data_IF_619508464992
#
_entry.id   IF_619508464992
#
_cell.length_a   1.000
_cell.length_b   1.000
_cell.length_c   1.000
_cell.angle_alpha   90.00
_cell.angle_beta   90.00
_cell.angle_gamma   90.00
#
_symmetry.space_group_name_H-M   'P 1'
#
loop_
_entity.id
_entity.type
_entity.pdbx_description
1 polymer ?
#
# COMPACT_ATOMS: atom_id res chain seq x y z
N UNK A 1 -25.49 -1.86 -23.80
CA UNK A 1 -25.27 -2.58 -22.25
C UNK A 1 -24.36 -2.07 -21.72
N UNK A 2 -24.11 -1.09 -20.33
CA UNK A 2 -22.92 -1.13 -19.79
C UNK A 2 -22.17 -2.02 -19.22
N UNK A 3 -21.43 -2.90 -19.37
CA UNK A 3 -20.77 -4.08 -18.48
C UNK A 3 -20.70 -3.58 -17.13
N UNK A 4 -21.73 -3.69 -16.13
CA UNK A 4 -21.41 -3.52 -14.51
C UNK A 4 -20.17 -4.15 -14.23
N UNK A 5 -19.60 -5.15 -14.55
CA UNK A 5 -18.71 -5.61 -13.67
C UNK A 5 -17.48 -4.71 -14.23
N UNK A 6 -17.06 -4.32 -15.19
CA UNK A 6 -16.23 -3.74 -15.71
C UNK A 6 -16.12 -2.43 -15.41
N UNK A 7 -17.22 -1.92 -14.93
CA UNK A 7 -17.50 -0.48 -14.21
C UNK A 7 -16.85 -0.46 -13.23
N UNK A 8 -17.45 -1.63 -12.00
CA UNK A 8 -16.97 -2.24 -10.70
C UNK A 8 -15.94 -2.35 -10.76
N UNK A 9 -14.98 -3.20 -11.44
CA UNK A 9 -13.41 -3.52 -11.57
C UNK A 9 -12.80 -2.07 -11.68
N UNK A 10 -13.48 -1.12 -12.35
CA UNK A 10 -12.26 0.29 -12.63
C UNK A 10 -12.75 1.28 -11.39
N UNK A 11 -13.41 1.52 -10.93
CA UNK A 11 -13.88 1.68 -9.54
C UNK A 11 -12.97 1.49 -8.41
N UNK A 12 -12.76 -0.21 -8.58
CA UNK A 12 -12.15 -0.26 -7.64
C UNK A 12 -10.82 -0.17 -7.59
N UNK A 13 -10.05 -0.43 -9.23
CA UNK A 13 -8.92 -0.23 -9.21
C UNK A 13 -8.69 1.44 -9.06
N UNK A 14 -9.40 2.19 -9.05
CA UNK A 14 -9.25 3.88 -9.19
C UNK A 14 -9.23 3.82 -7.38
N UNK A 15 -9.70 3.41 -6.79
CA UNK A 15 -9.43 3.56 -5.29
C UNK A 15 -7.93 2.35 -4.96
N UNK A 16 -7.95 1.55 -5.12
CA UNK A 16 -6.70 0.71 -5.05
C UNK A 16 -5.54 1.53 -5.20
N UNK A 17 -5.55 2.33 -6.54
CA UNK A 17 -4.20 3.29 -6.66
C UNK A 17 -4.31 4.74 -5.71
N UNK A 18 -5.30 5.04 -5.87
CA UNK A 18 -5.74 6.15 -4.64
C UNK A 18 -4.81 5.88 -3.88
N UNK A 19 -5.56 5.14 -2.79
CA UNK A 19 -4.89 4.88 -1.30
C UNK A 19 -3.02 4.26 -1.32
N UNK A 20 -2.58 3.60 -2.14
CA UNK A 20 -1.35 3.78 -2.86
C UNK A 20 -0.56 4.84 -3.25
N UNK A 21 -0.94 5.59 -3.92
CA UNK A 21 -0.37 6.39 -4.23
C UNK A 21 0.37 7.66 -3.38
N UNK A 22 -0.57 7.81 -2.42
CA UNK A 22 0.18 8.42 -0.98
C UNK A 22 1.65 7.86 -0.96
N UNK A 23 1.36 7.18 0.15
CA UNK A 23 2.87 6.54 0.61
C UNK A 23 3.49 6.31 -0.26
N UNK A 24 3.55 5.70 -1.70
CA UNK A 24 4.31 5.15 -2.74
C UNK A 24 5.32 6.84 -2.99
N UNK A 25 4.35 8.07 -3.28
CA UNK A 25 5.07 9.16 -3.36
C UNK A 25 5.42 9.37 -2.85
N UNK A 26 5.10 9.64 -0.91
CA UNK A 26 6.30 10.03 -0.23
C UNK A 26 7.99 9.04 -0.14
N UNK A 27 7.70 7.85 -0.81
CA UNK A 27 9.03 6.89 -1.02
C UNK A 27 9.27 7.81 -2.30
N UNK A 28 9.65 8.44 -3.21
CA UNK A 28 9.49 8.97 -4.21
C UNK A 28 10.28 10.47 -3.83
N UNK A 29 9.29 10.98 -3.21
CA UNK A 29 9.86 12.27 -2.78
C UNK A 29 10.99 12.32 -1.29
N UNK A 30 11.36 11.40 -0.73
CA UNK A 30 12.60 11.18 0.28
C UNK A 30 13.18 10.25 -0.17
N UNK A 31 13.40 9.69 -1.60
CA UNK A 31 14.22 9.48 -2.11
C UNK A 31 15.82 10.47 -2.99
N UNK A 32 14.15 11.37 -3.20
CA UNK A 32 15.08 12.75 -4.37
C UNK A 32 15.31 13.55 -3.08
N UNK A 33 14.87 13.72 -1.94
CA UNK A 33 15.44 14.63 -0.80
C UNK A 33 17.14 14.19 -0.26
N UNK A 34 16.82 12.45 -0.32
CA UNK A 34 18.15 11.85 0.08
C UNK A 34 19.30 11.99 -0.83
N UNK A 35 18.92 11.74 -1.85
CA UNK A 35 20.19 12.16 -2.97
C UNK A 35 20.83 13.28 -2.55
N UNK A 36 20.18 14.47 -2.55
CA UNK A 36 20.90 15.89 -2.18
C UNK A 36 21.28 16.20 -0.91
N UNK A 37 20.70 15.23 0.03
CA UNK A 37 20.99 15.94 1.49
C UNK A 37 22.20 15.39 2.20
N UNK A 38 23.17 16.10 2.51
CA UNK A 38 23.96 15.86 3.20
C UNK A 38 23.93 15.67 4.85
N UNK A 39 23.87 16.72 5.24
CA UNK A 39 23.38 16.17 6.70
C UNK A 39 23.24 15.61 7.56
N UNK A 40 23.68 14.46 8.25
CA UNK A 40 23.34 13.34 8.91
C UNK A 40 22.18 12.71 9.50
N UNK A 41 21.63 14.11 10.19
CA UNK A 41 20.44 13.73 11.23
C UNK A 41 19.18 14.10 9.98
N UNK A 42 19.15 14.81 9.16
CA UNK A 42 18.11 15.06 8.44
C UNK A 42 18.10 14.01 7.18
N UNK A 43 18.99 13.12 7.01
CA UNK A 43 19.77 11.59 6.30
C UNK A 43 19.04 10.55 7.34
N UNK A 44 19.00 10.77 8.11
CA UNK A 44 18.48 9.49 9.10
C UNK A 44 17.03 9.61 9.31
N UNK A 45 16.34 11.07 9.38
CA UNK A 45 14.72 11.14 9.57
C UNK A 45 14.21 10.81 8.07
N UNK A 46 15.05 11.31 6.91
CA UNK A 46 14.44 10.57 5.68
C UNK A 46 14.67 9.23 5.48
N UNK A 47 15.07 8.42 6.37
CA UNK A 47 15.15 7.17 6.22
C UNK A 47 14.60 6.27 6.88
N UNK A 48 14.05 6.83 8.24
CA UNK A 48 12.65 6.78 8.69
C UNK A 48 11.18 6.98 8.06
N UNK A 49 11.18 8.14 7.47
CA UNK A 49 10.28 8.46 6.41
C UNK A 49 9.93 7.44 5.62
N UNK A 50 11.49 6.69 4.65
CA UNK A 50 10.85 5.93 3.65
C UNK A 50 10.80 4.49 4.10
N UNK A 51 11.38 4.46 5.47
CA UNK A 51 10.38 3.06 6.04
C UNK A 51 9.44 2.60 6.23
N UNK A 52 8.79 4.16 6.99
CA UNK A 52 7.52 4.35 7.31
C UNK A 52 6.61 4.06 6.38
N UNK A 53 6.56 4.69 5.16
CA UNK A 53 6.14 4.85 3.83
C UNK A 53 6.12 3.53 3.54
N UNK A 54 7.49 2.79 3.18
CA UNK A 54 6.94 1.87 2.50
C UNK A 54 6.75 0.57 3.66
N UNK A 55 6.38 0.56 4.97
CA UNK A 55 5.43 -0.13 6.01
C UNK A 55 4.14 -0.01 5.78
N UNK A 56 3.53 1.24 5.53
CA UNK A 56 2.51 2.07 5.30
C UNK A 56 2.06 1.17 3.44
N UNK A 57 2.86 1.23 2.69
CA UNK A 57 2.53 0.75 0.99
C UNK A 57 2.26 -1.21 0.98
N UNK A 58 3.13 -1.60 2.18
CA UNK A 58 2.99 -3.14 2.37
C UNK A 58 1.46 -3.63 2.87
N UNK A 59 1.42 -2.65 3.99
CA UNK A 59 0.39 -2.83 4.72
C UNK A 59 -0.88 -3.10 4.08
N UNK A 60 -1.02 -1.69 3.58
CA UNK A 60 -2.11 -1.45 2.51
C UNK A 60 -2.34 -2.67 1.60
N UNK A 61 -0.52 -3.53 0.87
CA UNK A 61 -1.19 -4.59 -0.09
C UNK A 61 -1.40 -5.77 0.33
N UNK A 62 -0.92 -5.85 1.30
CA UNK A 62 -1.63 -7.23 2.37
C UNK A 62 -3.06 -7.19 2.62
N UNK A 63 -3.59 -5.67 2.57
CA UNK A 63 -5.32 -5.47 3.17
C UNK A 63 -5.55 -5.77 1.68
N UNK A 64 -5.23 -5.11 0.85
CA UNK A 64 -5.83 -5.02 -0.54
C UNK A 64 -6.17 -6.24 -0.79
N UNK A 65 -4.64 -7.65 -0.74
CA UNK A 65 -4.54 -9.01 -1.34
C UNK A 65 -5.65 -9.55 -0.69
N UNK A 66 -5.73 -9.65 0.58
CA UNK A 66 -6.67 -10.19 1.51
C UNK A 66 -8.88 -9.71 1.46
N UNK A 67 -8.58 -8.17 0.81
CA UNK A 67 -10.20 -8.25 1.20
C UNK A 67 -10.67 -8.27 -0.42
N UNK A 68 -9.95 -8.27 -1.51
CA UNK A 68 -10.33 -7.66 -2.73
C UNK A 68 -9.42 -9.00 -3.83
N UNK A 69 -8.79 -10.05 -3.32
CA UNK A 69 -7.91 -10.77 -3.86
C UNK A 69 -8.25 -11.67 -4.04
N UNK A 70 -9.18 -12.54 -3.46
CA UNK A 70 -10.11 -13.75 -2.96
C UNK A 70 -10.14 -14.69 -4.15
N UNK A 71 -10.31 -14.19 -5.40
CA UNK A 71 -10.29 -14.60 -6.51
C UNK A 71 -8.93 -15.56 -6.71
N UNK A 72 -7.77 -15.45 -6.51
CA UNK A 72 -6.75 -15.77 -7.07
C UNK A 72 -5.98 -16.91 -5.85
N UNK A 73 -6.22 -17.24 -5.08
CA UNK A 73 -5.66 -18.11 -4.49
C UNK A 73 -5.64 -17.83 -2.58
N UNK A 74 -6.60 -17.84 -2.18
CA UNK A 74 -7.35 -17.88 -1.23
C UNK A 74 -8.62 -18.91 -0.90
N UNK A 75 -8.35 -19.56 0.05
CA UNK A 75 -9.48 -20.80 0.08
C UNK A 75 -10.47 -19.78 0.14
N UNK A 76 -11.75 -20.83 0.73
CA UNK A 76 -13.29 -20.33 1.41
C UNK A 76 -12.53 -19.72 2.83
N UNK A 77 -11.82 -19.92 3.52
CA UNK A 77 -11.07 -19.62 4.54
C UNK A 77 -9.84 -19.02 4.77
N UNK A 78 -9.97 -17.55 5.78
CA UNK A 78 -9.05 -16.58 5.90
C UNK A 78 -8.42 -16.99 7.19
N UNK A 79 -7.32 -17.25 7.30
CA UNK A 79 -6.41 -17.24 8.87
C UNK A 79 -6.85 -16.13 9.47
N UNK A 80 -7.44 -15.84 10.70
CA UNK A 80 -7.64 -14.81 11.41
C UNK A 80 -6.33 -14.01 12.06
N UNK A 81 -5.76 -14.81 11.53
CA UNK A 81 -4.05 -14.34 11.94
C UNK A 81 -3.75 -13.02 11.02
N UNK A 82 -3.88 -13.81 9.91
CA UNK A 82 -3.70 -13.27 8.96
C UNK A 82 -4.54 -11.65 8.61
N UNK A 83 -5.73 -11.82 8.62
CA UNK A 83 -6.89 -11.23 8.96
C UNK A 83 -6.67 -9.98 9.63
N UNK A 84 -6.06 -10.24 11.34
CA UNK A 84 -6.15 -9.42 12.38
C UNK A 84 -4.50 -8.39 11.58
N UNK A 85 -3.19 -9.30 11.57
CA UNK A 85 -2.31 -8.79 10.95
C UNK A 85 -2.48 -7.24 9.94
N UNK A 86 -3.22 -7.61 9.02
CA UNK A 86 -4.03 -6.74 7.75
C UNK A 86 -4.39 -5.28 8.20
N UNK A 87 -5.38 -5.91 9.22
CA UNK A 87 -6.56 -4.78 9.38
C UNK A 87 -5.49 -3.83 11.23
N UNK A 88 -4.81 -4.69 11.52
CA UNK A 88 -3.72 -3.68 12.17
C UNK A 88 -2.92 -3.17 12.05
N UNK A 89 -2.06 -3.10 10.46
CA UNK A 89 -1.50 -2.72 9.54
C UNK A 89 -2.21 -1.49 8.57
N UNK A 90 -2.71 -1.20 8.59
CA UNK A 90 -3.86 0.15 8.05
C UNK A 90 -3.71 1.04 9.07
#
# INVERSE_FOLDING_TARGET
MVNRSAEFASLLCSRLCHDLLSPVGALNNGLELLADETDPEMRARCMELLAESAAASANKLKFFRLAFGAAGGFGELVDTREARAAVEGL
#
